data_IF_377417786962
#
_entry.id   IF_377417786962
#
_cell.length_a   1.000
_cell.length_b   1.000
_cell.length_c   1.000
_cell.angle_alpha   90.00
_cell.angle_beta   90.00
_cell.angle_gamma   90.00
#
_symmetry.space_group_name_H-M   'P 1'
#
loop_
_entity.id
_entity.type
_entity.pdbx_description
1 polymer ?
#
# COMPACT_ATOMS: atom_id res chain seq x y z
N UNK A 1 -5.42 -26.27 -13.41
CA UNK A 1 -5.80 -25.40 -12.01
C UNK A 1 -4.48 -24.91 -11.89
N UNK A 2 -4.64 -24.07 -11.97
CA UNK A 2 -2.37 -23.16 -11.94
C UNK A 2 -2.89 -22.78 -10.57
N UNK A 3 -1.62 -23.24 -9.45
CA UNK A 3 -2.12 -22.53 -7.88
C UNK A 3 -1.86 -21.16 -7.96
N UNK A 4 -3.23 -20.01 -7.74
CA UNK A 4 -2.73 -18.75 -6.99
C UNK A 4 -2.54 -18.72 -5.73
N UNK A 5 -1.38 -19.37 -4.94
CA UNK A 5 -0.26 -19.62 -4.14
C UNK A 5 -0.51 -17.76 -3.81
N UNK A 6 -1.20 -17.25 -3.17
CA UNK A 6 -1.07 -16.29 -2.48
C UNK A 6 -0.03 -16.51 -1.52
N UNK A 7 1.52 -15.24 -1.71
CA UNK A 7 2.42 -15.64 -0.49
C UNK A 7 2.11 -14.48 0.40
N UNK A 8 3.18 -14.75 1.27
CA UNK A 8 2.99 -14.33 2.71
C UNK A 8 3.17 -12.72 2.82
N UNK A 9 3.91 -12.50 1.85
CA UNK A 9 4.13 -10.68 1.92
C UNK A 9 2.54 -10.27 1.70
N UNK A 10 2.21 -10.55 0.58
CA UNK A 10 0.95 -10.16 -0.32
C UNK A 10 -0.31 -10.38 0.83
N UNK A 11 -0.02 -11.21 1.88
CA UNK A 11 -1.44 -10.95 2.87
C UNK A 11 -1.29 -10.07 3.47
N UNK A 12 0.43 -9.62 3.63
CA UNK A 12 0.62 -8.75 5.03
C UNK A 12 0.08 -7.26 4.35
N UNK A 13 0.23 -7.22 2.79
CA UNK A 13 -0.25 -5.91 2.42
C UNK A 13 -1.68 -5.71 2.53
N UNK A 14 -2.02 -7.20 2.01
CA UNK A 14 -3.65 -6.85 2.07
C UNK A 14 -4.15 -6.40 3.84
N UNK A 15 -3.83 -7.23 4.33
CA UNK A 15 -3.67 -7.00 5.91
C UNK A 15 -3.09 -5.44 6.40
N UNK A 16 -2.44 -4.98 6.14
CA UNK A 16 -1.96 -3.65 6.37
C UNK A 16 -2.94 -2.94 5.82
N UNK A 17 -3.78 -3.05 4.41
CA UNK A 17 -4.85 -2.24 4.20
C UNK A 17 -6.16 -2.04 4.52
N UNK A 18 -6.62 -3.24 4.76
CA UNK A 18 -7.76 -3.54 5.76
C UNK A 18 -7.39 -2.64 7.15
N UNK A 19 -6.44 -2.80 7.94
CA UNK A 19 -6.12 -1.72 9.35
C UNK A 19 -6.28 -0.57 8.91
N UNK A 20 -5.29 0.12 7.82
CA UNK A 20 -5.88 1.11 7.25
C UNK A 20 -7.12 1.92 7.13
N UNK A 21 -7.72 1.32 6.14
CA UNK A 21 -8.66 1.15 6.11
C UNK A 21 -10.05 1.63 7.13
N UNK A 22 -9.71 0.22 7.87
CA UNK A 22 -10.52 0.57 9.45
C UNK A 22 -10.33 1.25 10.29
N UNK A 23 -8.93 2.07 10.12
CA UNK A 23 -8.33 3.01 10.99
C UNK A 23 -9.00 4.90 10.07
N UNK A 24 -9.21 4.35 9.15
CA UNK A 24 -9.30 5.87 8.44
C UNK A 24 -10.98 5.61 8.73
N UNK A 25 -11.60 4.85 8.53
CA UNK A 25 -13.30 5.23 8.78
C UNK A 25 -13.24 5.18 10.05
N UNK A 26 -12.79 5.17 11.01
CA UNK A 26 -12.84 5.28 12.51
C UNK A 26 -12.81 6.85 12.72
N UNK A 27 -11.91 7.29 12.12
CA UNK A 27 -10.84 8.52 12.26
C UNK A 27 -11.76 9.24 11.33
N UNK A 28 -12.97 9.12 10.92
CA UNK A 28 -13.70 9.97 9.78
C UNK A 28 -15.03 9.60 10.91
N UNK A 29 -15.27 8.46 11.18
CA UNK A 29 -16.66 8.44 12.43
C UNK A 29 -16.46 9.39 13.78
N UNK A 30 -15.59 8.83 14.49
CA UNK A 30 -15.17 9.78 15.78
C UNK A 30 -14.47 10.61 16.24
N UNK A 31 -14.04 11.73 14.86
CA UNK A 31 -13.53 12.47 15.01
C UNK A 31 -12.13 12.46 15.21
N UNK A 32 -11.62 11.37 15.08
CA UNK A 32 -9.90 10.92 14.75
C UNK A 32 -9.55 11.15 16.74
N UNK A 33 -10.44 9.83 17.20
CA UNK A 33 -10.12 9.56 18.42
C UNK A 33 -8.34 8.96 18.39
N UNK A 34 -7.64 8.92 19.32
CA UNK A 34 -5.95 8.42 19.19
C UNK A 34 -6.37 6.78 18.84
N UNK A 35 -6.68 6.04 19.62
CA UNK A 35 -6.99 4.75 19.25
C UNK A 35 -6.81 4.50 17.52
N UNK A 36 -7.75 5.25 16.93
CA UNK A 36 -7.83 5.37 15.16
C UNK A 36 -6.93 5.62 14.68
N UNK A 37 -5.55 6.54 14.75
CA UNK A 37 -4.40 7.06 14.35
C UNK A 37 -2.97 6.22 14.74
N UNK A 38 -3.42 5.54 15.78
CA UNK A 38 -2.41 4.53 16.09
C UNK A 38 -2.52 3.04 15.22
N UNK A 39 -4.25 2.48 14.99
CA UNK A 39 -4.11 1.70 13.98
C UNK A 39 -3.58 1.80 12.80
N UNK A 40 -3.58 3.43 12.21
CA UNK A 40 -3.48 3.47 10.61
C UNK A 40 -2.04 3.78 10.62
N UNK A 41 -1.67 4.63 11.90
CA UNK A 41 0.21 4.50 12.49
C UNK A 41 0.78 2.95 11.88
N UNK A 42 0.30 2.06 13.24
CA UNK A 42 0.70 0.25 12.92
C UNK A 42 0.14 0.15 11.45
N UNK A 43 -0.70 0.83 10.62
CA UNK A 43 -0.53 0.21 9.37
C UNK A 43 0.59 0.64 8.17
N UNK A 44 0.75 1.68 8.32
CA UNK A 44 1.69 1.99 7.82
C UNK A 44 2.94 1.92 8.25
N UNK A 45 3.48 1.80 9.37
CA UNK A 45 4.52 0.80 10.32
C UNK A 45 4.76 -0.68 9.39
N UNK A 46 3.71 -1.22 9.77
CA UNK A 46 3.84 -2.60 8.66
C UNK A 46 3.98 -2.33 7.23
N UNK A 47 3.27 -1.76 6.37
CA UNK A 47 3.54 -1.78 4.97
C UNK A 47 5.04 -0.70 4.64
N UNK A 48 5.60 0.12 5.55
CA UNK A 48 7.28 0.39 5.92
C UNK A 48 7.74 -0.84 6.25
N UNK A 49 7.72 -1.54 7.11
CA UNK A 49 8.11 -3.09 7.02
C UNK A 49 8.67 -3.77 5.83
N UNK A 50 7.52 -3.99 5.30
CA UNK A 50 6.85 -4.96 4.01
C UNK A 50 7.68 -4.52 2.93
N UNK A 51 7.66 -3.07 3.03
CA UNK A 51 8.77 -2.55 2.21
C UNK A 51 10.29 -2.59 2.67
N UNK A 52 10.75 -2.01 3.08
CA UNK A 52 12.11 -1.95 3.71
C UNK A 52 13.03 -3.16 3.81
N UNK A 53 12.20 -4.26 4.51
CA UNK A 53 12.47 -5.36 5.12
C UNK A 53 13.53 -6.68 4.31
N UNK A 54 12.80 -5.92 3.06
CA UNK A 54 13.35 -6.65 1.95
C UNK A 54 14.90 -6.46 1.37
N UNK A 55 14.92 -5.26 1.24
CA UNK A 55 16.13 -4.90 1.04
C UNK A 55 17.61 -4.60 2.25
N UNK A 56 16.84 -4.61 3.32
CA UNK A 56 17.68 -5.33 4.81
C UNK A 56 18.18 -6.81 3.92
N UNK A 57 17.93 -7.92 3.50
CA UNK A 57 18.54 -8.80 3.37
C UNK A 57 16.83 -10.03 3.24
N UNK A 58 16.05 -9.93 4.30
CA UNK A 58 15.04 -10.49 4.39
C UNK A 58 14.25 -10.85 3.12
N UNK A 59 14.27 -11.84 2.54
CA UNK A 59 14.15 -12.25 1.35
C UNK A 59 12.77 -12.99 1.53
N UNK A 60 12.26 -13.94 2.42
CA UNK A 60 11.40 -14.27 2.88
C UNK A 60 9.78 -13.29 2.56
N UNK A 61 10.54 -11.89 3.16
CA UNK A 61 9.34 -10.60 2.81
C UNK A 61 9.67 -9.94 1.30
N UNK A 62 10.11 -10.46 0.50
CA UNK A 62 10.68 -10.10 -0.79
C UNK A 62 8.84 -10.35 -1.54
N UNK A 63 8.21 -9.37 -2.33
CA UNK A 63 6.97 -10.05 -3.04
C UNK A 63 7.63 -10.30 -4.40
N UNK A 64 7.32 -12.04 -4.55
CA UNK A 64 7.60 -12.53 -6.11
C UNK A 64 7.47 -11.93 -7.16
N UNK A 65 8.90 -11.33 -7.65
CA UNK A 65 8.74 -10.52 -9.11
C UNK A 65 7.92 -10.91 -10.24
N UNK A 66 6.84 -10.54 -9.87
CA UNK A 66 5.59 -11.05 -10.73
C UNK A 66 5.02 -9.69 -11.20
N UNK A 67 5.25 -9.45 -12.36
CA UNK A 67 4.71 -7.99 -12.71
C UNK A 67 6.17 -7.35 -14.19
N UNK A 68 5.07 -6.57 -14.89
CA UNK A 68 5.94 -5.16 -15.30
C UNK A 68 6.69 -4.02 -14.69
N UNK A 69 7.89 -3.93 -15.10
CA UNK A 69 8.94 -2.98 -14.69
C UNK A 69 7.53 -1.69 -14.64
N UNK A 70 7.24 -1.36 -15.15
CA UNK A 70 6.36 -0.01 -14.75
C UNK A 70 5.11 -0.35 -13.38
N UNK A 71 4.20 -0.99 -13.27
CA UNK A 71 3.71 -1.75 -12.15
C UNK A 71 4.19 -1.66 -11.31
N UNK A 72 5.47 -1.94 -10.74
CA UNK A 72 6.79 -1.80 -9.88
C UNK A 72 7.10 -0.61 -9.49
N UNK A 73 7.76 0.60 -10.59
CA UNK A 73 7.79 1.81 -10.08
C UNK A 73 6.38 2.68 -9.72
N UNK A 74 5.32 2.01 -10.45
CA UNK A 74 3.89 2.95 -9.84
C UNK A 74 3.76 2.37 -8.15
N UNK A 75 3.85 1.39 -7.99
CA UNK A 75 3.42 0.62 -6.67
C UNK A 75 4.45 1.20 -5.64
N UNK A 76 5.96 1.55 -6.13
CA UNK A 76 6.69 2.60 -5.22
C UNK A 76 6.36 3.72 -5.23
N UNK A 77 6.21 4.36 -6.37
CA UNK A 77 5.84 5.90 -5.98
C UNK A 77 4.33 5.69 -4.91
N UNK A 78 3.61 5.09 -5.79
CA UNK A 78 2.01 4.95 -4.69
C UNK A 78 2.59 4.96 -3.33
N UNK A 79 3.49 4.25 -2.66
CA UNK A 79 3.90 3.73 -1.31
C UNK A 79 4.93 5.07 -0.75
N UNK A 80 5.73 5.89 -1.31
CA UNK A 80 6.21 7.02 -1.02
C UNK A 80 5.04 8.10 -1.10
N UNK A 81 4.08 7.92 -1.79
CA UNK A 81 2.95 9.29 -2.23
C UNK A 81 2.35 9.28 -1.05
N UNK A 82 2.22 7.92 -0.10
CA UNK A 82 0.74 7.75 0.79
C UNK A 82 2.05 7.59 2.19
N UNK A 83 3.50 7.26 2.02
CA UNK A 83 3.79 7.66 3.68
C UNK A 83 3.97 9.21 3.75
N UNK A 84 4.46 9.98 2.83
CA UNK A 84 4.47 11.50 2.47
C UNK A 84 3.03 12.29 3.23
N UNK A 85 2.01 11.73 2.59
CA UNK A 85 0.28 12.20 2.58
C UNK A 85 -0.14 11.77 3.65
N UNK A 86 0.37 10.55 5.09
CA UNK A 86 -0.04 10.33 5.88
C UNK A 86 0.59 10.92 7.21
N UNK A 87 2.26 11.35 6.78
CA UNK A 87 3.14 12.14 8.05
C UNK A 87 2.70 13.65 7.69
N UNK A 88 2.33 14.07 6.57
CA UNK A 88 1.52 15.40 6.42
C UNK A 88 0.44 15.33 6.62
N UNK A 89 -0.72 14.54 7.02
CA UNK A 89 -1.89 14.33 7.46
C UNK A 89 -1.62 14.41 9.07
N UNK A 90 -0.70 13.84 9.94
CA UNK A 90 -0.34 13.63 11.08
C UNK A 90 0.48 15.76 11.65
N UNK A 91 0.66 15.91 10.96
CA UNK A 91 1.52 17.19 11.19
C UNK A 91 0.32 18.14 10.95
N UNK A 92 -0.47 17.97 10.14
CA UNK A 92 -1.79 19.01 10.66
C UNK A 92 -2.60 19.02 11.68
N UNK A 93 -2.82 17.70 12.13
CA UNK A 93 -3.36 17.00 13.50
C UNK A 93 -2.64 17.96 14.51
N UNK A 94 -1.16 17.86 14.39
CA UNK A 94 -0.32 18.70 15.34
C UNK A 94 -0.75 20.41 14.96
N UNK A 95 -1.00 20.36 14.35
CA UNK A 95 -1.21 21.99 14.23
C UNK A 95 -2.47 22.33 14.68
N UNK A 96 -3.46 21.57 14.66
CA UNK A 96 -4.67 21.23 15.17
C UNK A 96 -5.94 21.85 13.63
N UNK A 97 -5.20 21.53 12.48
CA UNK A 97 -6.25 21.72 11.12
C UNK A 97 -6.91 20.78 10.74
N UNK A 98 -7.71 20.57 11.63
CA UNK A 98 -9.09 19.41 11.37
C UNK A 98 -9.57 19.13 9.94
N UNK A 99 -9.58 20.15 9.27
CA UNK A 99 -10.57 20.13 7.89
C UNK A 99 -9.45 19.39 6.90
N UNK A 100 -8.06 20.16 6.92
CA UNK A 100 -6.94 19.87 5.80
C UNK A 100 -6.76 18.29 6.69
N UNK A 101 -6.30 17.80 7.34
CA UNK A 101 -6.35 16.36 7.72
C UNK A 101 -7.27 15.36 7.93
N UNK A 102 -8.47 15.54 7.85
CA UNK A 102 -9.55 14.27 6.92
C UNK A 102 -9.54 14.39 5.52
N UNK A 103 -9.43 15.58 4.67
CA UNK A 103 -8.74 15.37 3.68
C UNK A 103 -7.68 15.14 3.06
N UNK A 104 -6.32 14.85 3.54
CA UNK A 104 -5.28 14.11 3.29
C UNK A 104 -5.40 12.90 3.60
N UNK A 105 -6.03 12.43 4.93
CA UNK A 105 -6.42 10.79 5.06
C UNK A 105 -7.36 9.93 4.06
N UNK A 106 -8.41 11.23 3.08
CA UNK A 106 -9.34 10.44 2.52
C UNK A 106 -8.64 10.32 1.36
N UNK A 107 -7.54 11.64 0.76
CA UNK A 107 -6.22 10.97 -0.56
C UNK A 107 -5.84 9.95 -0.12
N UNK A 108 -4.74 10.00 0.97
CA UNK A 108 -4.39 9.05 1.58
C UNK A 108 -4.89 7.24 1.43
N UNK A 109 -6.14 7.18 1.81
CA UNK A 109 -6.97 5.93 1.70
C UNK A 109 -6.90 5.68 0.32
N UNK A 110 -7.41 6.77 -0.91
CA UNK A 110 -7.41 6.55 -2.47
C UNK A 110 -5.97 5.86 -2.84
N UNK A 111 -5.24 6.73 -2.64
CA UNK A 111 -3.72 6.25 -3.13
C UNK A 111 -3.43 4.32 -2.40
N UNK A 112 -3.75 4.10 -1.32
CA UNK A 112 -3.82 2.66 -0.78
C UNK A 112 -4.80 1.66 -2.23
N UNK A 113 -6.22 2.37 -1.92
CA UNK A 113 -6.98 1.86 -2.74
C UNK A 113 -6.72 1.32 -4.33
N UNK A 114 -6.37 2.56 -5.18
CA UNK A 114 -5.24 2.52 -6.16
C UNK A 114 -4.11 1.82 -6.53
N UNK A 115 -3.63 1.99 -5.13
CA UNK A 115 -2.29 0.27 -4.94
C UNK A 115 -2.69 -0.79 -5.27
N UNK A 116 -3.91 -1.23 -4.19
CA UNK A 116 -4.57 -2.28 -4.40
C UNK A 116 -5.15 -3.00 -5.58
N UNK A 117 -5.71 -2.13 -6.33
CA UNK A 117 -6.30 -2.08 -7.76
C UNK A 117 -5.53 -2.21 -8.74
N UNK A 118 -4.33 -1.84 -8.88
CA UNK A 118 -2.98 -1.89 -9.18
C UNK A 118 -2.39 -3.00 -8.71
N UNK A 119 -2.60 -3.70 -7.80
CA UNK A 119 -1.45 -5.01 -7.49
C UNK A 119 -2.80 -6.36 -7.88
N UNK A 120 -3.96 -5.71 -8.16
CA UNK A 120 -4.73 -6.91 -8.37
C UNK A 120 -4.85 -6.87 -10.25
N UNK A 121 -5.14 -6.10 -10.66
CA UNK A 121 -4.80 -5.59 -12.04
C UNK A 121 -3.32 -6.55 -12.57
N UNK A 122 -2.38 -5.76 -11.91
CA UNK A 122 -1.61 -6.65 -12.15
C UNK A 122 -1.23 -8.25 -12.45
N UNK A 123 -2.03 -8.68 -11.07
CA UNK A 123 -1.58 -9.89 -11.19
C UNK A 123 -2.72 -10.57 -12.34
N UNK A 124 -4.23 -10.26 -12.71
CA UNK A 124 -4.99 -11.08 -13.70
C UNK A 124 -3.82 -10.48 -15.31
N UNK A 125 -3.74 -9.65 -15.41
CA UNK A 125 -3.47 -8.86 -16.65
C UNK A 125 -1.88 -9.95 -17.53
N UNK A 126 -1.16 -10.27 -15.99
CA UNK A 126 0.28 -10.95 -15.99
C UNK A 126 0.10 -12.42 -16.13
N UNK A 127 -1.02 -12.46 -15.79
CA UNK A 127 -1.55 -14.15 -15.82
C UNK A 127 -1.96 -14.67 -17.15
N UNK A 128 -2.25 -13.76 -18.31
CA UNK A 128 -2.55 -14.30 -19.35
C UNK A 128 -1.20 -14.37 -20.36
N UNK A 129 -0.85 -15.63 -20.68
CA UNK A 129 0.30 -16.23 -21.37
C UNK A 129 0.21 -15.65 -22.68
N UNK A 130 -0.34 -14.18 -23.06
CA UNK A 130 -0.49 -14.47 -24.47
C UNK A 130 0.06 -12.29 -24.60
N UNK A 131 0.64 -11.97 -23.55
CA UNK A 131 1.04 -10.45 -24.07
C UNK A 131 2.67 -11.16 -24.51
N UNK A 132 2.66 -11.35 -25.35
CA UNK A 132 4.46 -11.52 -25.57
C UNK A 132 4.93 -10.14 -25.74
N UNK A 133 5.77 -9.93 -24.65
CA UNK A 133 7.21 -9.25 -24.40
C UNK A 133 8.31 -9.99 -24.63
N UNK A 134 8.43 -10.82 -25.51
CA UNK A 134 9.61 -11.74 -25.62
C UNK A 134 10.70 -9.98 -25.62
N UNK A 135 11.35 -10.14 -24.29
CA UNK A 135 12.65 -9.12 -24.76
C UNK A 135 13.82 -9.81 -25.40
N UNK A 136 14.34 -9.20 -26.88
CA UNK A 136 14.89 -9.15 -27.52
C UNK A 136 16.32 -9.77 -26.94
N UNK A 137 16.98 -10.57 -26.65
CA UNK A 137 18.73 -10.85 -26.83
C UNK A 137 19.23 -10.48 -27.93
N UNK A 138 20.19 -9.03 -27.48
CA UNK A 138 21.34 -8.47 -27.86
C UNK A 138 22.20 -8.09 -27.08
#
# INVERSE_FOLDING_TARGET
>A
MRKNKIEFPELIKVFAFLLYLLGSSLTLINHGIEMSLWIMTFAVVINVAVSILPWMGFRWLALSKKGSKTGRWLASLLNIASWGSFGYAMYFRLRRNLPRFYTLITITTLLWAVGLLLFLYSRHAFTDEKTGDKLDEK
#
